data_IF_115734490328
#
_entry.id   IF_115734490328
#
_cell.length_a   1.000
_cell.length_b   1.000
_cell.length_c   1.000
_cell.angle_alpha   90.00
_cell.angle_beta   90.00
_cell.angle_gamma   90.00
#
_symmetry.space_group_name_H-M   'P 1'
#
loop_
_entity.id
_entity.type
_entity.pdbx_description
1 polymer ?
#
# COMPACT_ATOMS: atom_id res chain seq x y z
N UNK A 1 -17.40 15.29 -7.00
CA UNK A 1 -16.02 15.94 -6.21
C UNK A 1 -14.91 14.31 -6.08
N UNK A 2 -14.06 14.39 -5.70
CA UNK A 2 -13.26 13.21 -5.12
C UNK A 2 -13.86 13.35 -3.31
N UNK A 3 -13.95 12.15 -3.09
CA UNK A 3 -14.27 11.70 -1.90
C UNK A 3 -13.01 11.93 -0.77
N UNK A 4 -12.97 12.77 0.06
CA UNK A 4 -11.84 13.18 0.81
C UNK A 4 -11.08 11.86 1.65
N UNK A 5 -10.36 11.51 2.10
CA UNK A 5 -9.91 10.48 2.89
C UNK A 5 -10.66 10.64 4.09
N UNK A 6 -10.54 11.43 4.80
CA UNK A 6 -10.93 12.14 6.35
C UNK A 6 -12.63 11.98 6.02
N UNK A 7 -13.15 12.35 5.10
CA UNK A 7 -14.89 11.62 4.80
C UNK A 7 -15.07 10.28 4.61
N UNK A 8 -14.05 9.16 4.20
CA UNK A 8 -13.91 7.94 4.07
C UNK A 8 -13.64 7.70 5.74
N UNK A 9 -12.83 8.03 6.50
CA UNK A 9 -12.15 7.70 7.83
C UNK A 9 -13.77 7.97 8.91
N UNK A 10 -14.08 8.88 9.09
CA UNK A 10 -14.85 9.39 10.17
C UNK A 10 -16.60 9.63 9.81
N UNK A 11 -17.28 9.86 10.42
CA UNK A 11 -17.35 8.73 11.24
C UNK A 11 -17.82 7.40 11.51
N UNK A 12 -17.71 6.62 10.33
CA UNK A 12 -17.66 5.52 10.17
C UNK A 12 -16.24 5.14 8.93
N UNK A 13 -15.71 4.43 9.56
CA UNK A 13 -14.53 4.07 8.30
C UNK A 13 -14.56 3.31 7.04
N UNK A 14 -14.93 4.19 6.17
CA UNK A 14 -14.67 2.91 4.63
C UNK A 14 -13.24 3.49 3.81
N UNK A 15 -12.11 3.71 4.52
CA UNK A 15 -11.07 3.89 3.86
C UNK A 15 -10.80 2.72 2.90
N UNK A 16 -11.06 1.52 3.20
CA UNK A 16 -10.89 0.08 2.54
C UNK A 16 -12.05 -0.48 1.61
N UNK A 17 -11.99 -1.34 0.60
CA UNK A 17 -13.41 -1.50 0.68
C UNK A 17 -13.64 -2.60 1.68
N UNK A 18 -13.48 -3.44 2.49
CA UNK A 18 -14.00 -3.74 3.81
C UNK A 18 -15.17 -2.71 4.30
N UNK A 19 -15.10 -1.45 4.15
CA UNK A 19 -15.93 -0.51 4.66
C UNK A 19 -16.76 -0.95 5.79
N UNK A 20 -16.38 -1.09 7.08
CA UNK A 20 -16.31 -1.80 8.27
C UNK A 20 -17.07 -1.29 9.16
N UNK A 21 -17.15 0.01 8.80
CA UNK A 21 -18.15 1.47 9.75
C UNK A 21 -17.71 1.42 11.04
N UNK A 22 -16.58 1.18 11.77
CA UNK A 22 -15.94 1.06 12.91
C UNK A 22 -15.73 3.01 13.18
N UNK A 23 -15.98 3.12 14.12
CA UNK A 23 -16.26 4.57 14.46
C UNK A 23 -14.65 4.67 15.20
N UNK A 24 -13.21 4.40 14.14
CA UNK A 24 -12.22 4.43 14.60
C UNK A 24 -11.09 5.79 15.14
N UNK A 25 -12.19 6.55 14.85
CA UNK A 25 -11.99 8.37 15.39
C UNK A 25 -11.83 8.57 17.24
N UNK A 26 -13.14 7.45 17.68
CA UNK A 26 -13.31 7.33 19.02
C UNK A 26 -12.68 5.91 19.48
N UNK A 27 -11.91 5.34 19.05
CA UNK A 27 -11.06 4.54 19.49
C UNK A 27 -11.54 2.58 19.46
N UNK A 28 -12.39 2.84 18.62
CA UNK A 28 -13.23 1.72 17.91
C UNK A 28 -12.17 0.88 16.94
N UNK A 29 -11.40 -0.44 16.96
CA UNK A 29 -10.72 -1.13 16.31
C UNK A 29 -12.42 -2.26 14.92
N UNK A 30 -11.05 -1.12 13.59
CA UNK A 30 -11.56 -1.95 12.51
C UNK A 30 -11.34 -3.56 12.05
N UNK A 31 -12.13 -3.98 11.10
CA UNK A 31 -11.76 -5.29 10.34
C UNK A 31 -10.28 -5.30 10.67
N UNK A 32 -9.29 -4.64 10.35
CA UNK A 32 -8.03 -4.33 9.89
C UNK A 32 -7.19 -4.78 11.45
N UNK A 33 -7.67 -4.50 12.39
CA UNK A 33 -7.29 -4.47 13.99
C UNK A 33 -6.57 -2.71 14.41
N UNK A 34 -7.09 -2.06 13.76
CA UNK A 34 -6.93 -0.75 13.57
C UNK A 34 -7.49 0.20 14.31
N UNK A 35 -7.30 1.32 15.38
CA UNK A 35 -8.01 2.00 15.08
C UNK A 35 -7.33 3.38 14.95
N UNK A 36 -7.76 5.04 15.19
CA UNK A 36 -6.63 5.97 14.53
C UNK A 36 -5.22 5.93 14.78
N UNK A 37 -4.91 5.46 15.59
CA UNK A 37 -3.65 5.50 16.60
C UNK A 37 -2.78 4.73 15.20
N UNK A 38 -1.62 5.57 15.05
CA UNK A 38 -0.49 4.60 13.87
C UNK A 38 -0.13 3.72 14.82
N UNK A 39 0.34 2.20 13.80
CA UNK A 39 0.65 1.44 14.73
C UNK A 39 2.21 0.59 13.64
N UNK A 40 3.37 1.25 14.11
CA UNK A 40 4.00 0.47 13.31
C UNK A 40 5.18 -0.21 14.09
N UNK A 41 5.39 -1.86 12.99
CA UNK A 41 5.99 -2.89 13.06
C UNK A 41 7.50 -2.70 13.65
N UNK A 42 7.92 -2.03 12.33
CA UNK A 42 9.46 -2.15 12.19
C UNK A 42 9.49 -0.70 11.26
N UNK A 43 10.54 -0.08 11.08
CA UNK A 43 10.96 1.07 10.39
C UNK A 43 12.98 0.52 10.02
N UNK A 44 13.41 0.24 8.88
CA UNK A 44 14.52 0.25 8.35
C UNK A 44 14.63 -0.08 7.04
N UNK A 45 16.26 0.23 6.73
CA UNK A 45 16.26 -0.21 5.10
C UNK A 45 16.21 -2.10 5.13
N UNK A 46 15.92 -2.21 3.74
CA UNK A 46 15.03 -3.32 3.65
C UNK A 46 15.67 -3.57 2.02
N UNK A 47 16.46 -4.35 2.18
CA UNK A 47 17.13 -4.65 0.94
C UNK A 47 17.34 -5.47 -0.23
N UNK A 48 15.76 -6.43 0.28
CA UNK A 48 15.25 -7.76 -0.66
C UNK A 48 13.91 -6.98 -0.96
N UNK A 49 13.42 -5.69 -1.63
CA UNK A 49 12.04 -5.07 -2.35
C UNK A 49 12.35 -5.91 -3.69
N UNK A 50 11.79 -5.56 -4.64
CA UNK A 50 11.86 -5.42 -5.96
C UNK A 50 13.44 -4.87 -6.87
N UNK A 51 14.22 -5.14 -7.24
CA UNK A 51 15.04 -4.35 -7.80
C UNK A 51 14.84 -2.67 -7.84
N UNK A 52 13.94 -2.34 -8.45
CA UNK A 52 13.96 -1.00 -9.22
C UNK A 52 13.45 0.16 -7.74
N UNK A 53 13.47 -0.90 -6.71
CA UNK A 53 12.65 -0.35 -5.24
C UNK A 53 13.96 -0.32 -4.57
N UNK A 54 14.50 -1.38 -4.60
CA UNK A 54 16.01 -1.30 -3.26
C UNK A 54 16.75 -0.94 -3.82
N UNK A 55 17.53 -1.27 -5.15
CA UNK A 55 18.55 -1.12 -5.19
C UNK A 55 19.48 -1.32 -5.17
N UNK A 56 20.95 -0.82 -4.63
CA UNK A 56 22.40 -1.23 -3.83
C UNK A 56 21.58 -0.51 -2.15
N UNK A 57 21.26 0.44 -1.98
CA UNK A 57 21.21 1.25 -0.70
C UNK A 57 20.23 0.68 -0.28
N UNK A 58 18.81 -0.02 -0.51
CA UNK A 58 17.97 -0.06 0.39
C UNK A 58 16.63 0.95 0.33
N UNK A 59 15.81 0.13 0.28
CA UNK A 59 14.47 0.82 0.43
C UNK A 59 14.13 1.32 1.66
N UNK A 60 13.59 2.37 2.51
CA UNK A 60 13.70 2.66 3.44
C UNK A 60 12.23 2.24 4.11
N UNK A 61 11.90 1.13 4.38
CA UNK A 61 10.53 0.28 4.86
C UNK A 61 10.12 0.52 5.93
N UNK A 62 9.14 0.81 6.21
CA UNK A 62 7.99 1.27 7.20
C UNK A 62 6.48 0.28 7.24
N UNK A 63 6.87 -0.90 7.67
CA UNK A 63 5.91 -1.61 8.12
C UNK A 63 4.23 -1.55 9.19
N UNK A 64 3.39 -1.34 8.69
CA UNK A 64 1.94 -0.89 9.68
C UNK A 64 1.52 -2.12 9.74
N UNK A 65 1.40 -1.92 11.67
CA UNK A 65 0.68 -2.94 12.09
C UNK A 65 -1.06 -2.82 11.47
N UNK A 66 -1.31 -4.68 11.50
CA UNK A 66 -2.82 -4.64 10.86
C UNK A 66 -3.17 -4.90 9.50
N UNK A 67 -4.06 -5.69 9.05
CA UNK A 67 -4.22 -5.48 7.60
C UNK A 67 -6.06 -5.43 7.43
N UNK A 68 -6.46 -5.10 6.41
CA UNK A 68 -7.68 -5.36 5.69
C UNK A 68 -8.07 -6.53 5.09
N UNK A 69 -6.83 -7.64 4.56
CA UNK A 69 -7.10 -8.70 4.10
C UNK A 69 -6.55 -10.08 5.04
N UNK A 70 -5.57 -10.40 5.97
CA UNK A 70 -5.14 -11.13 6.94
C UNK A 70 -5.35 -12.40 6.10
N UNK A 71 -4.43 -12.27 4.90
CA UNK A 71 -4.53 -13.58 4.33
C UNK A 71 -4.11 -15.31 5.05
N UNK A 72 -4.46 -16.21 4.98
CA UNK A 72 -3.82 -17.11 6.36
C UNK A 72 -2.24 -17.67 5.57
N UNK A 73 -1.75 -17.55 4.46
CA UNK A 73 -0.49 -17.59 4.64
C UNK A 73 0.33 -16.33 4.82
N UNK A 74 0.19 -15.34 5.25
CA UNK A 74 0.91 -14.31 5.40
C UNK A 74 2.18 -14.56 6.16
N UNK A 75 3.72 -14.17 5.39
CA UNK A 75 4.87 -14.60 6.04
C UNK A 75 4.95 -13.40 7.07
N UNK A 76 4.40 -12.27 7.10
CA UNK A 76 4.01 -11.05 8.09
C UNK A 76 2.95 -11.38 9.37
N UNK A 77 2.53 -12.32 9.47
CA UNK A 77 1.15 -12.84 10.37
C UNK A 77 1.25 -12.32 11.36
N UNK A 78 2.60 -11.92 12.49
CA UNK A 78 2.84 -11.08 13.88
C UNK A 78 2.02 -9.82 13.60
N UNK A 79 2.47 -9.30 12.59
CA UNK A 79 2.45 -8.38 12.42
C UNK A 79 1.02 -7.57 12.03
N UNK A 80 0.63 -8.51 10.63
CA UNK A 80 -0.75 -8.60 10.11
C UNK A 80 -2.43 -8.62 10.80
N UNK A 81 -2.23 -9.68 11.38
CA UNK A 81 -3.03 -9.59 12.20
C UNK A 81 -2.83 -10.22 14.04
N UNK A 82 -1.45 -10.54 14.78
CA UNK A 82 -1.15 -9.94 15.94
C UNK A 82 -1.42 -8.76 17.09
N UNK A 83 -1.07 -7.84 15.71
CA UNK A 83 -0.81 -6.56 16.19
C UNK A 83 0.41 -6.12 16.25
N UNK A 84 1.37 -6.77 16.24
CA UNK A 84 3.06 -6.33 16.49
C UNK A 84 3.47 -5.02 16.21
N UNK A 85 4.25 -4.47 17.60
CA UNK A 85 4.38 -2.97 16.32
C UNK A 85 4.32 -1.84 17.94
N UNK A 86 4.24 -0.83 17.76
CA UNK A 86 4.77 0.17 19.09
C UNK A 86 3.83 1.25 17.81
N UNK A 87 2.77 1.90 19.09
CA UNK A 87 1.90 3.67 18.87
C UNK A 87 2.80 4.57 18.87
N UNK A 88 3.13 4.86 17.78
CA UNK A 88 3.64 6.32 17.57
C UNK A 88 3.05 7.20 17.01
N UNK A 89 2.98 8.98 17.32
CA UNK A 89 2.60 9.80 16.85
C UNK A 89 2.47 10.25 15.19
N UNK A 90 1.97 11.13 14.70
CA UNK A 90 2.22 11.45 12.94
C UNK A 90 3.50 12.13 13.04
N UNK A 91 3.54 13.57 13.59
CA UNK A 91 5.31 13.76 14.34
C UNK A 91 6.05 12.71 14.02
N UNK A 92 6.84 11.52 14.98
CA UNK A 92 7.24 10.58 15.14
C UNK A 92 7.29 9.72 13.21
N UNK A 93 6.17 9.24 12.98
CA UNK A 93 6.40 9.17 11.29
C UNK A 93 7.00 9.99 10.33
N UNK A 94 6.99 11.43 10.45
CA UNK A 94 7.77 12.02 9.86
C UNK A 94 8.89 12.52 10.32
N UNK A 95 9.55 11.80 11.83
CA UNK A 95 10.97 11.85 11.74
C UNK A 95 11.73 10.93 11.33
N UNK A 96 10.89 9.32 11.14
CA UNK A 96 11.14 8.09 10.70
C UNK A 96 11.54 8.38 9.01
N UNK A 97 10.33 9.09 8.57
CA UNK A 97 11.06 9.12 7.08
C UNK A 97 11.90 10.14 6.85
N UNK A 98 12.56 10.91 7.84
CA UNK A 98 13.82 11.75 7.51
C UNK A 98 15.01 10.72 8.03
N UNK A 99 14.51 10.03 8.70
CA UNK A 99 16.26 9.12 9.37
C UNK A 99 16.26 8.15 8.37
N UNK A 100 15.06 7.56 8.04
CA UNK A 100 15.29 6.58 6.59
C UNK A 100 16.42 7.13 5.69
N UNK A 101 15.91 8.36 5.06
CA UNK A 101 16.37 9.19 4.13
C UNK A 101 18.14 9.30 4.25
N UNK A 102 18.02 9.79 5.67
CA UNK A 102 19.70 10.06 6.43
C UNK A 102 20.64 8.47 6.10
N UNK A 103 19.76 8.08 6.12
CA UNK A 103 20.74 6.39 6.15
C UNK A 103 20.62 6.26 4.83
N UNK A 104 20.24 7.03 3.51
CA UNK A 104 20.61 6.92 2.14
C UNK A 104 19.38 5.74 1.50
N UNK A 105 18.17 5.78 2.56
CA UNK A 105 17.27 4.64 1.65
C UNK A 105 16.91 5.56 -0.23
N UNK A 106 16.62 4.52 -0.92
CA UNK A 106 16.34 5.35 -2.09
C UNK A 106 15.17 5.63 -1.99
N UNK A 107 14.12 5.40 -1.10
CA UNK A 107 12.88 5.68 -0.88
C UNK A 107 12.41 5.82 0.52
N UNK A 108 11.03 5.86 0.72
CA UNK A 108 10.16 5.92 1.45
C UNK A 108 9.18 4.71 1.63
N UNK A 109 9.31 3.28 2.08
CA UNK A 109 8.38 2.58 1.28
C UNK A 109 7.28 2.08 2.71
N UNK A 110 5.72 2.59 2.55
CA UNK A 110 4.67 2.20 3.29
C UNK A 110 3.72 0.98 3.28
N UNK A 111 4.60 -0.09 3.90
CA UNK A 111 4.04 -1.40 3.79
C UNK A 111 2.92 -1.29 4.61
N UNK A 112 1.64 -2.13 3.35
CA UNK A 112 0.37 -1.99 4.63
C UNK A 112 -0.33 -0.76 5.13
N UNK A 113 -0.03 0.22 4.50
CA UNK A 113 -0.95 1.97 4.84
C UNK A 113 -2.04 1.41 4.62
N UNK A 114 -2.93 0.84 3.94
CA UNK A 114 -4.07 1.28 3.40
C UNK A 114 -4.82 1.79 4.80
N UNK A 115 -5.07 1.21 6.09
CA UNK A 115 -6.24 1.73 7.22
C UNK A 115 -5.79 2.75 7.52
N UNK A 116 -4.24 3.51 7.52
CA UNK A 116 -3.72 4.86 7.69
C UNK A 116 -3.92 5.76 6.55
N UNK A 117 -4.35 5.22 5.44
CA UNK A 117 -4.47 6.19 4.34
C UNK A 117 -4.99 7.53 5.01
N UNK A 118 -5.68 7.60 5.70
CA UNK A 118 -5.85 9.14 5.73
C UNK A 118 -4.88 10.49 6.85
N UNK A 119 -4.02 9.79 7.28
CA UNK A 119 -3.27 9.93 8.28
C UNK A 119 -1.71 10.52 7.38
N UNK A 120 -1.65 9.87 5.99
CA UNK A 120 -0.53 9.89 5.71
C UNK A 120 -0.55 11.29 4.45
N UNK A 121 -1.36 12.21 4.08
CA UNK A 121 -0.74 13.61 3.36
C UNK A 121 -0.53 14.37 3.97
N UNK A 122 -0.94 14.70 5.79
CA UNK A 122 -0.75 15.45 6.11
C UNK A 122 1.03 14.77 6.57
N UNK A 123 0.99 14.13 7.29
CA UNK A 123 2.64 13.10 7.33
C UNK A 123 3.43 13.26 6.03
N UNK A 124 3.54 13.29 4.78
CA UNK A 124 4.37 12.99 4.08
C UNK A 124 4.53 14.76 3.56
N UNK A 125 3.79 15.81 3.24
CA UNK A 125 3.22 17.09 3.50
C UNK A 125 4.56 17.69 4.56
N UNK A 126 4.40 17.52 5.72
CA UNK A 126 4.64 17.64 6.94
C UNK A 126 6.23 17.45 6.38
N UNK A 127 7.02 15.83 6.21
CA UNK A 127 8.20 15.45 5.99
C UNK A 127 8.34 15.75 4.56
N UNK A 128 7.94 16.71 3.64
CA UNK A 128 8.45 16.98 2.36
C UNK A 128 8.84 18.64 2.71
N UNK A 129 8.33 19.31 3.46
CA UNK A 129 8.42 20.53 4.52
C UNK A 129 9.68 20.72 5.33
N UNK A 130 10.08 19.35 5.56
CA UNK A 130 11.55 19.27 6.01
C UNK A 130 12.37 18.62 5.81
N UNK A 131 12.18 18.74 3.96
CA UNK A 131 13.83 18.16 3.42
C UNK A 131 13.47 16.66 2.93
N UNK A 132 12.37 15.85 3.20
CA UNK A 132 12.37 14.58 2.35
C UNK A 132 12.09 15.07 0.55
N UNK A 133 13.15 14.37 0.25
CA UNK A 133 13.25 14.47 -1.63
C UNK A 133 13.32 13.36 -1.97
N UNK A 134 13.34 11.80 -1.32
CA UNK A 134 13.00 10.76 -2.09
C UNK A 134 11.86 10.05 -2.67
N UNK A 135 11.40 9.26 -3.75
CA UNK A 135 10.15 8.85 -3.58
C UNK A 135 9.33 8.05 -2.39
N UNK A 136 7.94 8.15 -2.36
CA UNK A 136 7.09 7.74 -1.59
C UNK A 136 6.67 5.92 -2.86
N UNK A 137 6.86 5.54 -2.08
CA UNK A 137 6.66 4.16 -2.81
C UNK A 137 4.87 3.37 -1.20
N UNK A 138 4.23 3.11 -1.57
CA UNK A 138 2.80 2.46 -1.35
C UNK A 138 2.99 1.30 -1.85
N UNK A 139 3.05 0.13 -0.68
CA UNK A 139 3.43 -1.19 -0.47
C UNK A 139 2.52 -1.81 -0.05
N UNK A 140 0.95 -2.32 -1.16
CA UNK A 140 -0.21 -2.67 -1.09
C UNK A 140 -0.71 -3.97 -1.27
N UNK A 141 -1.43 -4.43 -0.48
CA UNK A 141 -2.13 -5.94 -0.87
C UNK A 141 -3.04 -5.48 -2.33
N UNK A 142 -3.18 -4.68 -2.94
CA UNK A 142 -4.09 -4.64 -4.09
C UNK A 142 -5.39 -4.17 -3.86
N UNK A 143 -5.65 -4.56 -2.20
CA UNK A 143 -7.17 -4.43 -2.17
C UNK A 143 -7.61 -2.77 -1.63
N UNK A 144 -7.32 -1.89 -2.76
CA UNK A 144 -7.78 -0.52 -2.28
C UNK A 144 -9.04 -0.21 -3.10
N UNK A 145 -9.85 1.03 -2.63
CA UNK A 145 -11.04 1.71 -2.64
C UNK A 145 -10.20 2.40 -4.41
N UNK A 146 -10.74 2.60 -5.12
CA UNK A 146 -10.23 3.67 -6.61
C UNK A 146 -10.43 5.16 -5.99
N UNK A 147 -11.25 5.49 -5.05
CA UNK A 147 -11.40 6.61 -4.50
C UNK A 147 -10.74 7.31 -3.48
N UNK A 148 -9.92 5.85 -2.43
CA UNK A 148 -8.90 6.06 -1.83
C UNK A 148 -7.32 6.88 -2.33
N UNK A 149 -7.01 5.46 -3.90
CA UNK A 149 -6.07 5.87 -4.55
C UNK A 149 -6.00 7.03 -5.26
N UNK A 150 -6.93 7.79 -5.87
CA UNK A 150 -7.29 9.06 -6.64
C UNK A 150 -6.80 9.53 -5.82
N UNK A 151 -7.12 9.73 -4.21
CA UNK A 151 -7.01 10.91 -3.86
C UNK A 151 -5.38 10.69 -2.45
N UNK A 152 -4.66 9.71 -2.78
CA UNK A 152 -3.16 9.06 -2.58
C UNK A 152 -1.87 9.75 -4.05
N UNK A 153 -3.15 9.88 -5.07
CA UNK A 153 -1.89 10.13 -6.54
C UNK A 153 -1.10 11.03 -6.47
N UNK A 154 -1.54 11.87 -5.71
CA UNK A 154 -0.08 13.28 -6.23
C UNK A 154 0.63 13.38 -5.21
N UNK A 155 0.92 12.17 -3.99
CA UNK A 155 1.70 11.48 -2.95
C UNK A 155 2.53 10.85 -3.34
N UNK A 156 1.55 9.77 -3.55
CA UNK A 156 2.11 8.30 -4.64
C UNK A 156 3.05 8.42 -5.30
N UNK A 157 4.50 7.69 -5.32
CA UNK A 157 6.05 8.05 -6.35
C UNK A 157 5.59 6.72 -6.89
N UNK A 158 5.26 5.43 -6.42
CA UNK A 158 5.29 4.38 -6.54
C UNK A 158 4.60 3.40 -6.43
N UNK A 159 3.48 2.98 -7.25
CA UNK A 159 2.28 1.83 -6.69
C UNK A 159 3.48 0.45 -7.13
N UNK A 160 3.77 -0.08 -5.30
CA UNK A 160 4.15 -1.24 -5.47
C UNK A 160 2.72 -2.19 -4.89
N UNK A 161 2.22 -2.49 -5.25
CA UNK A 161 0.55 -3.56 -5.86
C UNK A 161 0.91 -5.04 -5.52
N UNK A 162 -0.10 -5.62 -4.83
CA UNK A 162 -0.58 -7.24 -5.20
C UNK A 162 -1.37 -7.52 -6.36
N UNK A 163 -1.38 -8.90 -6.82
CA UNK A 163 -2.69 -9.02 -7.79
C UNK A 163 -2.72 -10.12 -7.01
N UNK A 164 -3.54 -10.45 -6.15
CA UNK A 164 -3.05 -11.77 -5.42
C UNK A 164 -4.02 -12.77 -5.92
N UNK A 165 -5.23 -12.70 -6.30
CA UNK A 165 -6.42 -13.76 -7.11
C UNK A 165 -7.40 -12.93 -8.11
N UNK A 166 -7.39 -14.19 -9.12
CA UNK A 166 -8.56 -13.81 -10.36
C UNK A 166 -9.57 -14.47 -9.40
N UNK A 167 -9.68 -15.45 -8.95
CA UNK A 167 -10.51 -16.45 -8.85
C UNK A 167 -11.49 -15.97 -6.71
N UNK A 168 -12.63 -15.41 -7.16
CA UNK A 168 -13.17 -15.40 -6.00
C UNK A 168 -13.59 -16.36 -4.66
N UNK A 169 -13.49 -17.12 -5.51
CA UNK A 169 -13.61 -18.46 -4.48
C UNK A 169 -12.61 -18.54 -3.59
N UNK A 170 -11.45 -18.59 -4.59
CA UNK A 170 -9.72 -18.81 -3.91
C UNK A 170 -9.71 -17.30 -2.68
N UNK A 171 -9.81 -16.52 -3.34
CA UNK A 171 -9.80 -15.40 -2.59
C UNK A 171 -10.58 -15.40 -1.22
N UNK A 172 -11.87 -15.81 -0.97
CA UNK A 172 -12.92 -16.01 -0.03
C UNK A 172 -12.11 -16.92 0.76
N UNK A 173 -11.29 -18.40 0.46
CA UNK A 173 -10.90 -19.30 1.05
C UNK A 173 -9.56 -18.88 1.52
N UNK A 174 -8.98 -18.20 1.06
CA UNK A 174 -7.63 -17.74 1.78
C UNK A 174 -7.25 -16.08 2.41
N UNK A 175 -7.99 -14.81 1.90
CA UNK A 175 -8.11 -14.22 2.44
C UNK A 175 -9.48 -13.37 3.05
N UNK A 176 -10.87 -14.38 3.19
CA UNK A 176 -11.78 -14.24 3.44
C UNK A 176 -12.53 -12.95 2.75
N UNK A 177 -12.52 -12.70 1.61
CA UNK A 177 -13.08 -11.81 0.55
C UNK A 177 -13.24 -12.19 -0.47
N UNK A 178 -14.12 -12.37 -1.07
CA UNK A 178 -14.93 -13.06 -2.27
C UNK A 178 -14.73 -11.58 -3.53
N UNK A 179 -15.19 -10.17 -3.08
CA UNK A 179 -14.78 -9.51 -3.86
C UNK A 179 -13.46 -8.93 -3.98
N UNK A 180 -12.29 -9.36 -4.45
CA UNK A 180 -10.71 -8.83 -4.20
C UNK A 180 -10.67 -9.02 -5.86
N UNK A 181 -10.88 -9.73 -6.50
CA UNK A 181 -10.47 -9.71 -8.23
C UNK A 181 -11.41 -8.63 -8.68
N UNK A 182 -12.78 -8.03 -8.18
CA UNK A 182 -13.27 -6.91 -8.75
C UNK A 182 -12.78 -5.41 -8.70
N UNK A 183 -12.15 -5.70 -7.04
CA UNK A 183 -11.63 -4.61 -6.18
C UNK A 183 -9.96 -4.30 -6.14
N UNK A 184 -9.23 -5.37 -6.80
CA UNK A 184 -8.11 -5.24 -7.21
C UNK A 184 -7.86 -4.84 -8.70
N UNK A 185 -8.69 -5.14 -9.84
CA UNK A 185 -8.64 -4.38 -10.85
C UNK A 185 -9.17 -3.00 -10.86
N UNK A 186 -10.01 -2.64 -10.11
CA UNK A 186 -10.39 -1.23 -10.22
C UNK A 186 -9.79 -0.48 -9.46
N UNK A 187 -8.58 -0.93 -8.51
CA UNK A 187 -7.83 -0.16 -7.81
C UNK A 187 -6.38 0.20 -8.64
N UNK A 188 -5.68 -1.06 -9.15
CA UNK A 188 -4.91 -0.79 -10.49
C UNK A 188 -4.96 -0.49 -11.46
N UNK A 189 -6.24 0.27 -12.44
CA UNK A 189 -6.76 1.12 -13.16
C UNK A 189 -7.10 1.96 -12.41
N UNK A 190 -6.61 2.23 -11.36
CA UNK A 190 -6.96 3.78 -11.22
C UNK A 190 -5.58 4.38 -10.79
N UNK A 191 -4.58 3.36 -10.67
CA UNK A 191 -3.13 3.17 -10.08
C UNK A 191 -2.36 3.77 -11.48
N UNK A 192 -2.81 2.98 -12.45
CA UNK A 192 -2.21 3.54 -13.65
C UNK A 192 -2.60 4.77 -14.07
N UNK A 193 -4.07 5.36 -14.00
CA UNK A 193 -5.03 6.73 -14.16
C UNK A 193 -4.15 7.57 -13.96
N UNK A 194 -3.23 7.73 -12.36
CA UNK A 194 -2.62 8.36 -11.63
C UNK A 194 -1.15 8.68 -12.43
N UNK A 195 -0.80 7.24 -12.16
CA UNK A 195 0.92 6.96 -13.20
C UNK A 195 0.77 8.07 -14.56
N UNK A 196 -0.32 7.61 -15.23
CA UNK A 196 -0.27 8.67 -16.08
C UNK A 196 -0.42 10.43 -16.58
N UNK A 197 -1.50 10.63 -15.56
CA UNK A 197 -1.65 11.51 -15.27
C UNK A 197 -0.68 12.45 -14.86
N UNK A 198 0.36 11.83 -14.20
CA UNK A 198 1.83 12.62 -14.02
C UNK A 198 3.11 12.38 -15.17
N UNK A 199 2.48 12.08 -15.96
CA UNK A 199 3.55 12.01 -17.39
C UNK A 199 4.04 10.36 -17.38
N UNK A 200 3.34 9.88 -16.85
CA UNK A 200 3.90 8.18 -16.99
C UNK A 200 5.04 7.91 -16.19
N UNK A 201 5.96 6.72 -16.15
CA UNK A 201 6.64 5.83 -15.55
C UNK A 201 8.02 6.48 -15.83
N UNK A 202 8.88 6.86 -14.63
CA UNK A 202 10.14 7.17 -14.54
C UNK A 202 11.22 6.38 -13.77
N UNK A 203 12.35 5.78 -14.50
CA UNK A 203 13.37 5.13 -13.91
C UNK A 203 14.75 5.80 -14.06
N UNK A 204 15.52 6.03 -13.46
CA UNK A 204 16.47 6.76 -13.41
C UNK A 204 17.91 6.32 -13.83
N UNK A 205 18.98 6.75 -14.57
CA UNK A 205 19.91 5.72 -14.98
C UNK A 205 20.61 4.55 -14.12
N UNK A 206 20.29 4.30 -12.80
CA UNK A 206 20.92 3.73 -12.15
C UNK A 206 19.80 2.12 -12.31
N UNK A 207 18.24 2.32 -12.80
CA UNK A 207 17.56 1.27 -12.87
C UNK A 207 16.51 1.77 -11.64
N UNK A 208 16.22 2.83 -11.01
CA UNK A 208 15.72 3.03 -9.97
C UNK A 208 14.32 3.72 -10.39
N UNK A 209 13.04 2.83 -9.89
CA UNK A 209 11.63 3.48 -10.04
C UNK A 209 11.72 4.67 -9.17
N UNK A 210 11.42 6.15 -10.15
CA UNK A 210 11.10 7.51 -9.35
C UNK A 210 9.78 7.59 -9.34
N UNK A 211 8.76 7.07 -10.03
CA UNK A 211 7.45 7.22 -10.65
C UNK A 211 7.18 5.71 -11.35
N UNK A 212 6.13 5.43 -10.95
CA UNK A 212 5.64 3.89 -11.80
C UNK A 212 4.59 2.99 -10.68
N UNK A 213 4.09 1.91 -11.60
CA UNK A 213 3.59 0.59 -10.90
C UNK A 213 4.26 -0.67 -11.12
N UNK A 214 4.57 -1.40 -9.86
CA UNK A 214 4.58 -2.50 -10.14
C UNK A 214 4.00 -3.49 -9.67
N UNK A 215 2.99 -4.13 -10.46
CA UNK A 215 2.33 -5.59 -9.83
C UNK A 215 2.86 -6.91 -9.88
N UNK A 216 2.48 -7.36 -7.99
CA UNK A 216 3.24 -8.59 -7.74
C UNK A 216 1.98 -9.49 -8.12
N UNK A 217 2.68 -10.81 -8.31
CA UNK A 217 2.24 -11.88 -8.06
C UNK A 217 2.67 -13.34 -7.37
N UNK A 218 1.85 -13.71 -6.40
CA UNK A 218 2.40 -14.97 -5.45
C UNK A 218 1.89 -15.96 -6.21
N UNK A 219 2.18 -17.06 -6.81
CA UNK A 219 1.74 -18.18 -7.21
C UNK A 219 1.66 -19.13 -6.16
N UNK A 220 0.29 -19.35 -5.93
CA UNK A 220 -0.03 -20.18 -4.92
C UNK A 220 0.16 -21.81 -5.16
N UNK A 221 0.55 -22.72 -4.79
CA UNK A 221 0.41 -24.17 -5.50
C UNK A 221 -0.80 -24.73 -5.82
N UNK A 222 -1.05 -25.44 -6.23
CA UNK A 222 -1.87 -26.06 -6.92
C UNK A 222 -3.06 -25.33 -7.84
N UNK A 223 -2.33 -23.94 -8.19
CA UNK A 223 -3.60 -22.94 -8.48
C UNK A 223 -2.72 -21.53 -9.61
N UNK A 224 -2.23 -22.68 -10.20
CA UNK A 224 -1.39 -22.01 -11.40
C UNK A 224 -2.48 -21.53 -12.47
N UNK A 225 -3.50 -22.16 -12.56
CA UNK A 225 -4.73 -21.54 -13.68
C UNK A 225 -5.18 -20.15 -13.23
N UNK A 226 -5.07 -19.92 -11.89
CA UNK A 226 -5.40 -18.51 -11.16
C UNK A 226 -4.20 -17.61 -11.76
N UNK A 227 -2.95 -17.71 -11.22
CA UNK A 227 -2.06 -16.87 -11.70
C UNK A 227 -1.39 -16.65 -12.97
N UNK A 228 -2.30 -17.66 -14.26
CA UNK A 228 -2.56 -17.24 -15.46
C UNK A 228 -3.70 -16.13 -16.03
N UNK A 229 -4.50 -16.38 -15.20
CA UNK A 229 -5.68 -15.60 -15.14
C UNK A 229 -5.37 -14.37 -14.18
N UNK A 230 -4.75 -14.12 -13.66
CA UNK A 230 -4.29 -12.82 -12.96
C UNK A 230 -3.37 -12.21 -13.82
N UNK A 231 -2.24 -13.00 -14.64
CA UNK A 231 -1.51 -12.34 -15.44
C UNK A 231 -2.07 -11.98 -16.95
N UNK A 232 -3.07 -12.57 -17.38
CA UNK A 232 -4.16 -11.71 -18.37
C UNK A 232 -4.83 -10.72 -18.06
N UNK A 233 -4.97 -10.40 -17.42
CA UNK A 233 -5.80 -9.46 -16.27
C UNK A 233 -4.83 -8.29 -15.94
N UNK A 234 -3.79 -8.64 -15.25
CA UNK A 234 -2.95 -7.80 -15.18
C UNK A 234 -2.56 -6.49 -16.35
N UNK A 235 -2.14 -7.57 -17.28
CA UNK A 235 -1.98 -7.06 -18.85
C UNK A 235 -2.66 -6.61 -19.46
N UNK A 236 -3.68 -6.70 -19.81
CA UNK A 236 -4.62 -6.12 -20.27
C UNK A 236 -5.08 -4.31 -19.84
N UNK A 237 -4.68 -4.38 -18.39
CA UNK A 237 -5.17 -2.80 -17.98
C UNK A 237 -3.67 -2.00 -17.63
N UNK A 238 -2.10 -3.18 -18.02
CA UNK A 238 -1.32 -2.25 -17.37
C UNK A 238 -0.42 -1.93 -19.52
N UNK A 239 -0.91 -2.64 -20.53
CA UNK A 239 -0.58 -3.03 -21.92
C UNK A 239 -1.00 -1.90 -22.39
N UNK A 240 -0.87 -0.65 -22.31
CA UNK A 240 -1.01 0.59 -23.67
C UNK A 240 0.42 0.94 -23.78
N UNK A 241 1.22 0.32 -24.51
CA UNK A 241 2.42 0.42 -25.14
C UNK A 241 2.47 -0.69 -26.67
#
# INVERSE_FOLDING_TARGET
MPTSLTELFSPACHLCPRRCGAARDEGARGVCGANDTLRVARAALHMWEEPPISGEAGSGTIFFSGCSLKCIYCQNHEISTGNFGLEISPERLVEIMLELQDQGANNINLVTATHYAHLLPAAIAAARARGLVIPIVYNTSGYERASAVAALGDLVDVWLTDFKYADAGLAQSLSHIKDYPRVAVSGLAQMAREIERRGGELVDEGGLMKRGMIVRHLVLPGHADDSCRVLDLSLIHISVW
#
